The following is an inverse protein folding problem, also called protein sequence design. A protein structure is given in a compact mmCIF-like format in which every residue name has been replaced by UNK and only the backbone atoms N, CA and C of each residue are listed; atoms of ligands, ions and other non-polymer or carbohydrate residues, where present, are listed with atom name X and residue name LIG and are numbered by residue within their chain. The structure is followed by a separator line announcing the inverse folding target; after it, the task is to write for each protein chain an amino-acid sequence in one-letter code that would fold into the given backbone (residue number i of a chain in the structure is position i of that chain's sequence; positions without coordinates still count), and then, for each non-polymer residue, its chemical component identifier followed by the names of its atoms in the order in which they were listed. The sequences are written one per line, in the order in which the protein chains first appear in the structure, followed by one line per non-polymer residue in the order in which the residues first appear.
data_IF_556223948851
#
_entry.id   IF_556223948851
#
_cell.length_a   1.000
_cell.length_b   1.000
_cell.length_c   1.000
_cell.angle_alpha   90.00
_cell.angle_beta   90.00
_cell.angle_gamma   90.00
#
_symmetry.space_group_name_H-M   'P 1'
#
loop_
_entity.id
_entity.type
_entity.pdbx_description
1 polymer ?
#
# COMPACT_ATOMS: atom_id res chain seq x y z
N UNK A 1 -31.23 -49.62 -7.05
CA UNK A 1 -29.60 -48.96 -6.48
C UNK A 1 -30.01 -47.01 -7.28
N UNK A 2 -29.93 -46.58 -6.13
CA UNK A 2 -29.87 -45.31 -6.28
C UNK A 2 -28.30 -45.01 -6.40
N UNK A 3 -28.10 -44.41 -7.87
CA UNK A 3 -26.81 -43.50 -7.76
C UNK A 3 -26.78 -42.40 -6.42
N UNK A 4 -25.94 -42.52 -5.81
CA UNK A 4 -25.91 -41.55 -4.64
C UNK A 4 -24.88 -40.61 -5.67
N UNK A 5 -25.68 -39.29 -5.94
CA UNK A 5 -25.01 -38.15 -6.33
C UNK A 5 -23.58 -37.73 -5.48
N UNK A 6 -22.37 -38.58 -5.56
CA UNK A 6 -20.84 -38.14 -5.12
C UNK A 6 -21.25 -36.40 -4.39
N UNK A 7 -21.34 -36.20 -2.93
CA UNK A 7 -20.80 -35.09 -2.30
C UNK A 7 -19.64 -34.22 -3.42
N UNK A 8 -20.29 -32.73 -4.25
CA UNK A 8 -19.08 -31.92 -4.37
C UNK A 8 -19.33 -30.92 -3.40
N UNK A 9 -18.15 -30.22 -3.40
CA UNK A 9 -18.06 -28.68 -3.07
C UNK A 9 -17.03 -27.66 -3.82
N UNK A 10 -16.97 -26.29 -3.26
CA UNK A 10 -16.21 -25.87 -4.33
C UNK A 10 -15.58 -24.89 -3.08
N UNK A 11 -13.90 -24.40 -3.15
CA UNK A 11 -13.16 -23.68 -2.10
C UNK A 11 -13.25 -21.92 -2.90
N UNK A 12 -13.11 -21.35 -2.50
CA UNK A 12 -13.01 -19.68 -2.80
C UNK A 12 -12.16 -19.49 -1.58
N UNK A 13 -11.12 -17.96 -1.94
CA UNK A 13 -10.19 -17.64 -1.51
C UNK A 13 -10.24 -16.12 -1.51
N UNK A 14 -10.29 -15.27 -0.04
CA UNK A 14 -9.97 -13.96 0.11
C UNK A 14 -8.96 -13.98 0.72
N UNK A 15 -8.13 -13.00 -0.32
CA UNK A 15 -6.47 -12.90 0.10
C UNK A 15 -6.64 -11.26 1.09
N UNK A 16 -5.79 -11.23 1.49
CA UNK A 16 -5.99 -9.67 2.55
C UNK A 16 -4.68 -9.49 2.44
N UNK A 17 -4.29 -8.33 1.69
CA UNK A 17 -3.80 -7.14 1.89
C UNK A 17 -3.12 -6.08 2.78
N UNK A 18 -2.31 -5.92 2.99
CA UNK A 18 -2.31 -4.17 3.68
C UNK A 18 -0.92 -3.61 3.17
N UNK A 19 -1.01 -2.15 3.79
CA UNK A 19 0.12 -0.93 3.25
C UNK A 19 1.61 -1.64 4.11
N UNK A 20 2.89 -1.95 3.82
CA UNK A 20 3.91 -2.31 4.82
C UNK A 20 4.37 -1.09 5.23
N UNK A 21 4.37 0.28 4.43
CA UNK A 21 4.82 1.53 5.24
C UNK A 21 3.90 2.89 4.06
N UNK A 22 4.08 4.13 4.76
CA UNK A 22 3.30 5.22 4.00
C UNK A 22 3.55 5.19 2.84
N UNK A 23 2.98 5.91 1.55
CA UNK A 23 3.37 6.45 0.27
C UNK A 23 4.54 6.53 0.30
N UNK A 24 5.60 6.08 -0.27
CA UNK A 24 7.06 7.36 -0.79
C UNK A 24 7.41 7.31 -1.97
N UNK A 25 7.81 8.69 -2.16
CA UNK A 25 8.12 9.11 -3.29
C UNK A 25 9.20 8.28 -4.15
N UNK A 26 9.59 8.10 -5.36
CA UNK A 26 10.65 7.78 -5.94
C UNK A 26 12.07 8.72 -5.17
N UNK A 27 11.68 9.87 -5.30
CA UNK A 27 12.93 10.85 -4.02
C UNK A 27 13.35 10.01 -2.45
N UNK A 28 12.22 9.90 -2.02
CA UNK A 28 12.47 9.15 -0.74
C UNK A 28 12.54 7.83 -0.69
N UNK A 29 12.40 7.16 -1.49
CA UNK A 29 12.65 5.81 -1.35
C UNK A 29 14.26 5.72 -1.48
N UNK A 30 14.81 6.34 -2.13
CA UNK A 30 16.59 6.25 -2.55
C UNK A 30 17.54 6.99 -1.63
N UNK A 31 16.89 7.50 0.09
CA UNK A 31 17.27 7.55 0.77
C UNK A 31 16.81 7.34 1.94
N UNK A 32 15.36 6.02 1.87
CA UNK A 32 14.92 5.49 3.16
C UNK A 32 15.90 3.64 2.63
N UNK A 33 15.74 3.62 1.97
CA UNK A 33 16.37 2.01 1.21
C UNK A 33 18.09 1.87 1.79
N UNK A 34 18.51 2.70 2.27
CA UNK A 34 19.69 2.54 2.99
C UNK A 34 19.79 2.75 4.42
N UNK A 35 18.45 3.07 5.13
CA UNK A 35 18.10 2.74 6.04
C UNK A 35 17.48 1.03 6.84
N UNK A 36 18.37 0.12 7.86
CA UNK A 36 18.43 -0.69 8.27
C UNK A 36 17.19 -0.89 8.87
N UNK A 37 16.54 0.02 9.83
CA UNK A 37 15.15 -0.03 10.27
C UNK A 37 14.05 -0.13 9.35
N UNK A 38 13.94 0.28 8.38
CA UNK A 38 13.02 0.64 6.94
C UNK A 38 13.16 -0.74 6.26
N UNK A 39 13.96 -1.47 5.85
CA UNK A 39 14.72 -3.10 5.52
C UNK A 39 13.65 -3.71 6.48
N UNK A 40 13.43 -3.65 7.68
CA UNK A 40 12.57 -4.28 8.38
C UNK A 40 10.89 -4.16 7.79
N UNK A 41 10.64 -3.20 7.85
CA UNK A 41 9.24 -2.89 7.18
C UNK A 41 8.94 -3.11 5.65
N UNK A 42 9.83 -3.12 5.03
CA UNK A 42 9.52 -3.61 3.91
C UNK A 42 10.09 -5.12 3.17
N UNK A 43 10.22 -6.07 4.61
CA UNK A 43 10.72 -7.40 3.83
C UNK A 43 9.75 -8.04 3.64
N UNK A 44 8.65 -7.94 4.47
CA UNK A 44 7.21 -8.87 3.95
C UNK A 44 6.43 -8.36 2.45
N UNK A 45 6.95 -7.48 1.96
CA UNK A 45 6.07 -6.48 1.26
C UNK A 45 6.53 -7.55 -0.37
N UNK A 46 5.67 -8.19 -0.94
CA UNK A 46 5.93 -8.94 -1.88
C UNK A 46 5.40 -8.18 -3.47
N UNK A 47 4.51 -7.04 -3.06
CA UNK A 47 3.59 -6.71 -3.86
C UNK A 47 4.11 -4.84 -4.32
N UNK A 48 4.25 -4.06 -4.85
CA UNK A 48 4.49 -2.66 -5.35
C UNK A 48 3.72 -2.16 -6.16
N UNK A 49 3.08 -1.17 -6.40
CA UNK A 49 2.62 -0.31 -7.01
C UNK A 49 3.33 1.07 -7.55
N UNK A 50 3.59 1.19 -8.82
CA UNK A 50 4.18 2.60 -9.17
C UNK A 50 2.95 3.40 -9.48
N UNK A 51 3.07 4.33 -8.22
CA UNK A 51 1.64 5.58 -8.55
C UNK A 51 2.16 6.86 -8.71
N UNK A 52 1.67 7.73 -9.28
CA UNK A 52 1.92 9.24 -9.37
C UNK A 52 0.66 9.74 -8.39
N UNK A 53 1.02 11.22 -7.75
CA UNK A 53 0.25 11.78 -7.24
C UNK A 53 0.98 13.55 -6.86
N UNK A 54 0.26 14.96 -7.21
CA UNK A 54 0.66 15.98 -7.10
C UNK A 54 1.80 15.97 -5.82
N UNK A 55 2.40 16.76 -6.19
CA UNK A 55 3.59 17.36 -5.18
C UNK A 55 2.87 17.54 -4.08
N UNK A 56 2.86 17.21 -2.83
CA UNK A 56 2.86 17.85 -1.74
C UNK A 56 4.13 18.47 -0.96
N UNK A 57 3.79 19.35 0.34
CA UNK A 57 4.59 19.51 0.90
C UNK A 57 4.35 20.62 2.44
N UNK A 58 4.92 20.80 3.62
CA UNK A 58 4.75 21.30 4.60
C UNK A 58 5.15 22.78 4.07
N UNK A 59 3.87 23.77 4.42
CA UNK A 59 3.93 25.25 4.68
C UNK A 59 3.23 25.03 6.23
N UNK A 60 3.86 26.89 6.81
CA UNK A 60 3.34 27.67 7.96
C UNK A 60 3.90 26.13 9.43
N UNK A 61 5.00 25.60 8.77
CA UNK A 61 5.72 24.54 9.91
C UNK A 61 6.63 25.48 10.63
N UNK A 62 6.49 25.07 11.99
CA UNK A 62 6.25 25.69 13.09
C UNK A 62 6.59 24.96 14.27
N UNK A 63 7.63 24.77 15.23
CA UNK A 63 7.69 24.76 16.65
C UNK A 63 7.30 25.15 17.66
N UNK A 64 6.73 24.94 18.49
CA UNK A 64 6.44 25.39 19.53
C UNK A 64 7.45 25.49 20.75
N UNK A 65 6.98 26.27 21.95
CA UNK A 65 7.98 25.63 22.94
C UNK A 65 7.63 24.47 23.99
N UNK A 66 7.03 23.44 23.43
CA UNK A 66 6.61 22.17 23.88
C UNK A 66 7.51 20.92 22.94
N UNK A 67 7.93 21.81 21.69
CA UNK A 67 8.35 20.74 21.13
C UNK A 67 7.49 20.48 20.19
N UNK A 68 6.37 20.52 20.00
CA UNK A 68 5.20 20.05 18.99
C UNK A 68 5.35 21.06 17.83
N UNK A 69 5.67 19.69 16.33
CA UNK A 69 5.52 20.85 15.59
C UNK A 69 4.24 20.73 14.96
N UNK A 70 3.98 21.95 14.14
CA UNK A 70 2.77 22.39 13.78
C UNK A 70 2.78 23.09 12.85
N UNK A 71 1.97 22.35 11.66
CA UNK A 71 2.32 22.40 10.03
C UNK A 71 0.68 22.61 9.05
N UNK A 72 0.89 23.01 8.07
CA UNK A 72 0.04 22.92 6.82
C UNK A 72 0.77 21.88 5.81
N UNK A 73 -0.05 21.14 5.41
CA UNK A 73 -0.26 20.22 4.38
C UNK A 73 -0.58 20.89 3.12
N UNK A 74 0.23 21.28 2.02
CA UNK A 74 -0.36 22.19 0.81
C UNK A 74 0.06 21.50 -0.59
N UNK A 75 -0.22 21.49 -1.54
CA UNK A 75 -0.42 21.07 -3.05
C UNK A 75 -0.06 22.29 -4.05
N UNK A 76 -0.45 22.05 -5.23
CA UNK A 76 -0.05 23.04 -6.11
C UNK A 76 -1.63 23.26 -7.13
N UNK A 77 -2.60 21.96 -6.16
CA UNK A 77 -3.81 22.28 -6.97
C UNK A 77 -5.09 23.57 -6.68
N UNK A 78 -4.53 24.03 -5.31
CA UNK A 78 -5.20 25.08 -5.08
C UNK A 78 -6.37 24.53 -3.94
N UNK A 79 -5.84 23.32 -3.47
CA UNK A 79 -6.91 22.75 -2.64
C UNK A 79 -6.55 23.48 -0.86
N UNK A 80 -7.66 23.62 -0.27
CA UNK A 80 -7.70 24.03 0.80
C UNK A 80 -6.51 22.87 2.08
N UNK A 81 -6.01 24.17 2.72
CA UNK A 81 -4.67 23.26 3.46
C UNK A 81 -4.83 22.44 4.25
N UNK A 82 -4.38 21.17 4.62
CA UNK A 82 -4.70 20.03 5.71
C UNK A 82 -4.28 20.82 7.04
N UNK A 83 -4.59 21.06 8.14
CA UNK A 83 -3.96 21.28 9.37
C UNK A 83 -3.43 20.18 9.95
N UNK A 84 -2.10 20.65 10.22
CA UNK A 84 -1.52 19.09 11.08
C UNK A 84 -0.76 19.48 12.65
N UNK A 85 -0.75 18.65 13.29
CA UNK A 85 0.55 18.38 14.50
C UNK A 85 1.26 17.32 14.82
N UNK A 86 2.33 17.68 14.92
CA UNK A 86 3.55 15.63 15.38
C UNK A 86 3.77 16.53 16.97
N UNK A 87 3.69 15.87 17.28
CA UNK A 87 4.20 15.18 19.21
C UNK A 87 5.21 14.26 19.08
N UNK A 88 6.31 14.54 18.90
CA UNK A 88 7.58 13.59 18.95
C UNK A 88 7.43 12.77 20.37
N UNK A 89 6.84 13.48 21.46
CA UNK A 89 6.71 12.15 22.72
C UNK A 89 5.46 11.35 23.04
N UNK A 90 4.15 12.00 22.23
CA UNK A 90 3.23 11.53 21.92
C UNK A 90 3.22 10.36 20.77
N UNK A 91 4.16 10.33 20.38
CA UNK A 91 4.27 9.39 19.07
C UNK A 91 5.53 8.50 19.41
N UNK A 92 6.15 8.14 20.07
CA UNK A 92 7.03 7.40 20.60
C UNK A 92 7.92 7.87 19.70
N UNK A 93 8.94 8.69 18.79
CA UNK A 93 9.74 9.42 18.51
C UNK A 93 10.99 9.36 19.22
N UNK A 94 10.13 10.15 20.72
CA UNK A 94 11.62 10.67 21.48
C UNK A 94 10.97 10.64 22.58
N UNK A 95 11.56 10.03 23.99
CA UNK A 95 11.26 9.89 25.00
C UNK A 95 11.46 11.13 25.73
N UNK A 96 10.24 10.89 26.88
CA UNK A 96 10.43 12.04 27.64
C UNK A 96 11.77 12.68 28.22
N UNK A 97 11.76 14.03 28.16
CA UNK A 97 13.16 14.60 28.49
C UNK A 97 14.45 14.50 27.80
N UNK A 98 14.46 13.63 26.86
CA UNK A 98 15.11 13.64 25.48
C UNK A 98 14.93 15.26 24.52
N UNK A 99 15.89 15.45 23.98
CA UNK A 99 16.72 16.84 23.59
C UNK A 99 16.80 16.33 22.29
N UNK A 100 16.22 16.58 21.00
CA UNK A 100 16.09 16.66 19.67
C UNK A 100 16.12 18.04 18.71
N UNK A 101 16.57 17.91 18.02
CA UNK A 101 16.78 18.67 16.58
C UNK A 101 15.76 18.50 15.44
N UNK A 102 15.55 19.34 14.55
CA UNK A 102 14.83 19.54 13.66
C UNK A 102 15.56 19.66 12.31
N UNK A 103 16.00 19.06 11.29
CA UNK A 103 16.19 19.88 9.98
C UNK A 103 15.44 19.74 8.95
N UNK A 104 15.17 20.44 8.40
CA UNK A 104 14.52 20.78 6.63
C UNK A 104 15.20 20.81 5.61
N UNK A 105 14.32 20.13 4.74
CA UNK A 105 14.70 19.94 3.35
C UNK A 105 13.48 20.62 2.72
N UNK A 106 14.61 21.49 1.87
CA UNK A 106 13.10 22.15 1.43
C UNK A 106 13.02 22.11 -0.25
N UNK A 107 12.06 22.34 -0.89
CA UNK A 107 11.92 22.59 -2.73
C UNK A 107 12.26 23.42 -3.17
N UNK A 108 12.12 24.64 -2.21
CA UNK A 108 12.39 25.87 -2.82
C UNK A 108 12.81 26.65 -1.60
N UNK A 109 13.62 27.79 -1.77
CA UNK A 109 14.00 29.10 -0.64
C UNK A 109 15.28 28.31 0.70
N UNK A 110 15.36 29.06 1.56
CA UNK A 110 16.31 28.28 2.82
C UNK A 110 15.25 28.86 3.91
N UNK A 111 15.60 27.77 5.33
CA UNK A 111 15.37 28.39 6.47
C UNK A 111 15.89 29.86 7.19
N UNK A 112 15.04 30.11 7.04
CA UNK A 112 15.52 31.77 8.23
C UNK A 112 15.04 31.49 9.81
N UNK A 113 15.61 31.77 10.57
CA UNK A 113 15.77 32.17 12.34
C UNK A 113 14.42 32.54 12.12
N UNK A 114 14.02 31.86 13.12
CA UNK A 114 12.54 32.36 13.88
C UNK A 114 11.42 32.80 13.37
N UNK A 115 11.16 31.99 11.59
CA UNK A 115 10.24 32.50 11.20
C UNK A 115 9.76 30.31 11.12
N UNK A 116 8.00 30.95 10.11
CA UNK A 116 7.85 29.28 9.82
C UNK A 116 8.60 29.14 8.99
N UNK A 117 8.42 28.00 8.20
CA UNK A 117 9.13 26.84 7.18
C UNK A 117 7.84 26.74 6.52
N UNK A 118 8.55 27.21 5.07
CA UNK A 118 8.04 26.97 4.21
C UNK A 118 8.71 25.93 2.80
N UNK A 119 7.09 25.47 1.91
CA UNK A 119 7.53 24.53 0.64
C UNK A 119 8.77 23.45 1.35
N UNK A 120 8.23 22.60 2.90
CA UNK A 120 9.22 21.83 3.15
C UNK A 120 8.81 20.37 2.66
N UNK A 121 10.15 19.81 2.02
CA UNK A 121 9.37 18.37 1.19
C UNK A 121 9.23 17.16 2.75
N UNK A 122 10.22 17.37 3.20
CA UNK A 122 9.90 16.58 4.38
C UNK A 122 11.61 16.95 5.69
N UNK A 123 11.05 16.97 6.76
CA UNK A 123 12.05 17.45 8.01
C UNK A 123 12.25 16.14 9.02
N UNK A 124 13.37 15.62 8.79
CA UNK A 124 14.30 14.96 9.60
C UNK A 124 14.15 15.42 11.59
N UNK A 125 13.95 14.52 12.45
CA UNK A 125 14.07 14.63 13.68
C UNK A 125 15.32 13.61 14.01
N UNK A 126 16.39 14.20 14.93
CA UNK A 126 17.34 13.89 15.11
C UNK A 126 17.79 14.13 16.81
N UNK A 127 18.80 13.35 17.10
CA UNK A 127 19.35 13.70 18.74
C UNK A 127 20.23 14.64 18.60
N UNK A 128 20.80 15.02 19.71
CA UNK A 128 21.82 16.08 19.80
C UNK A 128 22.89 15.38 19.34
N UNK A 129 23.39 14.11 19.41
CA UNK A 129 24.34 13.13 18.33
C UNK A 129 24.31 13.04 17.01
N UNK A 130 23.65 13.64 16.38
CA UNK A 130 23.04 13.88 15.12
C UNK A 130 22.83 12.08 14.62
N UNK A 131 22.20 11.53 15.65
CA UNK A 131 21.18 9.81 15.37
C UNK A 131 20.04 10.34 14.70
N UNK A 132 19.50 9.70 13.63
CA UNK A 132 18.23 9.72 12.99
C UNK A 132 17.13 9.54 13.71
N UNK A 133 16.24 9.62 14.23
CA UNK A 133 15.03 9.43 14.45
C UNK A 133 14.10 8.98 13.79
N UNK A 134 13.16 10.09 13.05
CA UNK A 134 12.70 9.81 11.67
C UNK A 134 12.56 10.71 11.14
N UNK A 135 12.73 10.39 9.60
CA UNK A 135 11.86 10.91 8.14
C UNK A 135 10.37 11.05 8.58
N UNK A 136 10.13 12.65 8.32
CA UNK A 136 8.97 13.32 8.66
C UNK A 136 7.91 13.57 7.21
N UNK A 137 6.95 12.80 6.14
CA UNK A 137 6.67 13.21 5.03
C UNK A 137 5.54 13.59 5.03
N UNK A 138 4.87 14.65 4.17
CA UNK A 138 3.60 14.92 4.50
C UNK A 138 2.37 13.46 4.01
N UNK A 139 2.88 12.59 3.22
CA UNK A 139 2.36 11.37 3.29
C UNK A 139 2.51 10.49 4.36
N UNK A 140 3.75 10.17 5.68
CA UNK A 140 3.86 9.81 6.79
C UNK A 140 2.33 10.15 7.32
N UNK A 141 2.31 12.03 7.62
CA UNK A 141 1.50 11.89 8.26
C UNK A 141 0.15 11.84 8.27
N UNK A 142 -0.22 12.03 6.95
CA UNK A 142 -1.64 11.57 6.51
C UNK A 142 -1.89 10.18 6.82
N UNK A 143 -0.92 8.87 6.61
CA UNK A 143 -1.20 7.71 6.59
C UNK A 143 -1.26 7.62 8.52
N UNK A 144 -0.31 7.95 9.20
CA UNK A 144 -0.59 7.73 10.79
C UNK A 144 -1.46 8.43 11.01
N UNK A 145 -1.97 9.38 11.04
CA UNK A 145 -2.92 10.66 11.55
C UNK A 145 -4.59 9.67 11.10
N UNK A 146 -4.66 9.13 9.68
CA UNK A 146 -5.42 7.82 9.73
C UNK A 146 -6.03 6.50 9.93
N UNK A 147 -4.70 6.65 10.37
CA UNK A 147 -4.45 5.30 11.20
C UNK A 147 -4.85 5.47 12.90
N UNK A 148 -5.00 6.84 13.24
CA UNK A 148 -5.36 7.37 14.58
C UNK A 148 -4.04 7.15 15.21
N UNK A 149 -2.58 7.33 14.86
CA UNK A 149 -1.46 6.52 15.55
C UNK A 149 -1.55 8.06 16.39
N UNK A 150 -1.18 7.90 17.69
CA UNK A 150 -0.50 8.69 18.95
C UNK A 150 0.72 10.01 18.38
N UNK A 151 0.05 10.72 18.86
CA UNK A 151 0.64 12.06 18.70
C UNK A 151 0.64 12.90 17.26
N UNK A 152 -0.27 12.00 16.16
CA UNK A 152 -0.21 12.38 14.56
C UNK A 152 -1.47 12.98 14.40
N UNK A 153 -1.85 14.44 13.98
CA UNK A 153 -3.20 14.84 14.29
C UNK A 153 -3.26 16.03 13.35
N UNK A 154 -4.67 15.61 12.32
CA UNK A 154 -4.60 16.27 11.27
C UNK A 154 -6.28 16.69 11.17
N UNK A 155 -6.52 17.71 10.48
CA UNK A 155 -7.99 18.42 10.32
C UNK A 155 -8.17 18.98 9.24
N UNK A 156 -8.96 18.71 8.07
CA UNK A 156 -9.35 19.22 6.75
C UNK A 156 -9.81 18.00 6.01
N UNK A 157 -10.17 18.37 4.47
CA UNK A 157 -10.35 17.77 3.95
C UNK A 157 -9.20 16.16 3.27
N UNK A 158 -9.16 14.93 3.82
CA UNK A 158 -8.18 14.24 3.49
C UNK A 158 -8.43 13.93 1.80
N UNK A 159 -9.41 13.62 1.39
CA UNK A 159 -9.90 13.31 0.05
C UNK A 159 -9.12 13.81 -0.82
N UNK A 160 -8.62 15.58 -0.81
CA UNK A 160 -7.68 15.83 -1.18
C UNK A 160 -6.59 15.87 -1.81
N UNK A 161 -6.45 15.05 -1.03
CA UNK A 161 -4.58 14.62 -1.05
C UNK A 161 -4.23 13.27 -0.90
N UNK A 162 -5.45 12.23 -1.24
CA UNK A 162 -5.31 10.74 -1.44
C UNK A 162 -5.19 10.51 -2.59
N UNK A 163 -5.25 10.84 -3.72
CA UNK A 163 -5.66 10.35 -5.29
C UNK A 163 -4.07 10.15 -5.65
N UNK A 164 -4.07 9.08 -5.76
CA UNK A 164 -3.44 8.37 -7.21
C UNK A 164 -3.39 7.45 -8.04
N UNK A 165 -2.49 7.91 -9.21
CA UNK A 165 -2.83 7.86 -10.60
C UNK A 165 -2.09 6.00 -10.60
N UNK A 166 -2.21 4.76 -11.00
CA UNK A 166 -1.54 3.89 -11.28
C UNK A 166 -0.80 3.43 -12.53
N UNK A 167 0.39 3.66 -12.40
CA UNK A 167 1.00 3.65 -13.67
C UNK A 167 1.54 1.97 -13.89
N UNK A 168 1.63 1.39 -12.73
CA UNK A 168 2.53 0.32 -12.49
C UNK A 168 2.54 -0.95 -11.36
N UNK A 169 1.78 -2.05 -11.87
CA UNK A 169 2.08 -3.30 -10.37
C UNK A 169 3.05 -4.07 -10.71
N UNK A 170 3.87 -4.58 -9.62
CA UNK A 170 4.64 -5.64 -9.96
C UNK A 170 5.17 -6.29 -8.39
N UNK A 171 5.43 -7.56 -8.66
CA UNK A 171 5.90 -8.33 -7.68
C UNK A 171 7.34 -8.48 -7.44
N UNK A 172 8.05 -9.02 -6.14
CA UNK A 172 8.89 -8.95 -5.53
C UNK A 172 9.33 -10.28 -4.52
N UNK A 173 8.89 -11.47 -5.01
CA UNK A 173 8.82 -12.77 -4.35
C UNK A 173 10.22 -13.09 -4.09
N UNK A 174 10.73 -13.42 -4.98
CA UNK A 174 11.56 -13.62 -4.96
C UNK A 174 13.33 -13.35 -4.64
N UNK A 175 13.05 -11.94 -4.36
CA UNK A 175 13.77 -11.29 -4.04
C UNK A 175 13.78 -10.11 -3.30
N UNK A 176 14.14 -9.63 -2.31
CA UNK A 176 13.83 -8.15 -1.83
C UNK A 176 13.52 -6.80 -2.83
N UNK A 177 12.31 -6.44 -1.98
CA UNK A 177 11.83 -5.39 -3.18
C UNK A 177 12.85 -3.93 -2.88
N UNK A 178 13.33 -3.48 -2.15
CA UNK A 178 14.30 -2.69 -2.64
C UNK A 178 15.18 -2.89 -3.49
N UNK A 179 15.67 -4.54 -3.59
CA UNK A 179 16.61 -4.66 -4.61
C UNK A 179 16.18 -4.87 -6.16
N UNK A 180 14.77 -5.28 -5.72
CA UNK A 180 14.03 -4.98 -6.90
C UNK A 180 13.86 -3.44 -7.96
N UNK A 181 13.58 -2.60 -6.80
CA UNK A 181 13.11 -1.44 -6.99
C UNK A 181 14.52 -0.21 -7.72
N UNK A 182 15.28 -0.80 -7.04
CA UNK A 182 17.25 -0.55 -7.86
C UNK A 182 17.29 -0.49 -9.02
N UNK A 183 17.62 0.09 -10.24
CA UNK A 183 17.89 0.19 -11.28
C UNK A 183 16.48 -0.59 -12.35
N UNK A 184 15.42 -0.68 -11.46
CA UNK A 184 13.93 -0.48 -12.29
C UNK A 184 13.71 -0.35 -13.34
N UNK A 185 13.99 -1.23 -14.45
CA UNK A 185 13.44 -0.50 -16.08
C UNK A 185 12.05 0.12 -16.28
N UNK A 186 11.07 -0.02 -15.57
CA UNK A 186 9.69 0.56 -15.47
C UNK A 186 9.71 1.76 -14.59
N UNK A 187 10.01 1.56 -13.56
CA UNK A 187 10.54 2.71 -12.75
C UNK A 187 10.86 4.17 -13.35
N UNK A 188 12.44 3.96 -14.03
CA UNK A 188 13.39 4.54 -14.86
C UNK A 188 12.14 5.28 -16.34
N UNK A 189 11.39 4.23 -16.69
CA UNK A 189 10.57 4.47 -18.13
C UNK A 189 9.99 5.60 -17.11
N UNK A 190 8.98 5.61 -16.66
CA UNK A 190 8.24 6.05 -15.70
C UNK A 190 8.62 7.41 -15.53
N UNK A 191 9.68 7.63 -14.81
CA UNK A 191 10.39 8.34 -13.85
C UNK A 191 10.64 9.66 -15.61
N UNK A 192 11.00 8.73 -16.34
CA UNK A 192 11.40 9.37 -17.99
C UNK A 192 10.22 10.39 -18.70
N UNK A 193 9.24 9.10 -18.95
CA UNK A 193 8.00 9.78 -19.56
C UNK A 193 6.85 10.10 -19.43
N UNK A 194 6.31 10.26 -17.76
CA UNK A 194 5.62 11.23 -17.89
C UNK A 194 5.94 12.58 -17.30
N UNK A 195 5.09 12.93 -17.23
CA UNK A 195 5.14 15.08 -17.46
C UNK A 195 4.91 14.93 -16.29
N UNK A 196 5.47 15.73 -15.17
CA UNK A 196 5.74 16.66 -13.56
C UNK A 196 3.56 16.93 -13.71
N UNK A 197 2.92 17.03 -12.88
CA UNK A 197 1.51 17.46 -12.63
C UNK A 197 1.68 18.33 -12.11
N UNK A 198 2.73 18.77 -11.31
CA UNK A 198 2.93 20.22 -11.01
C UNK A 198 4.01 21.39 -11.01
N UNK A 199 3.75 22.56 -11.70
CA UNK A 199 4.96 23.17 -12.26
C UNK A 199 6.14 23.52 -11.29
N UNK A 200 5.85 23.50 -10.09
CA UNK A 200 6.87 23.13 -9.11
C UNK A 200 7.80 21.83 -8.82
N UNK A 201 7.12 21.24 -9.27
CA UNK A 201 7.93 20.11 -9.49
C UNK A 201 9.57 20.21 -10.68
N UNK A 202 9.92 20.33 -9.89
CA UNK A 202 11.46 20.52 -10.79
C UNK A 202 11.97 18.96 -11.25
N UNK A 203 11.03 17.81 -10.47
CA UNK A 203 11.72 16.46 -10.33
C UNK A 203 10.41 15.26 -10.43
N UNK A 204 9.79 14.41 -11.66
CA UNK A 204 9.35 13.84 -11.48
C UNK A 204 9.46 12.49 -10.01
N UNK A 205 10.45 12.47 -9.53
CA UNK A 205 10.92 11.77 -8.37
C UNK A 205 10.18 12.07 -7.42
N UNK A 206 9.77 13.25 -6.83
CA UNK A 206 8.86 13.71 -6.30
C UNK A 206 7.05 13.32 -6.21
N UNK A 207 6.99 13.27 -7.42
CA UNK A 207 5.45 12.82 -7.56
C UNK A 207 5.45 11.42 -7.85
N UNK A 208 5.84 10.56 -9.02
CA UNK A 208 6.19 9.45 -8.76
C UNK A 208 6.68 8.86 -7.72
N UNK A 209 5.53 7.71 -7.45
CA UNK A 209 5.53 7.05 -5.29
C UNK A 209 5.17 5.85 -5.75
N UNK A 210 6.13 4.91 -4.64
CA UNK A 210 5.29 3.69 -4.24
C UNK A 210 4.56 3.63 -3.23
N UNK A 211 3.88 2.49 -3.63
CA UNK A 211 3.30 2.18 -2.61
C UNK A 211 3.31 0.30 -2.26
N UNK A 212 3.62 -0.18 -1.28
CA UNK A 212 4.21 -1.58 -0.77
C UNK A 212 3.35 -2.35 -0.18
N UNK A 213 3.07 -3.11 -0.83
CA UNK A 213 1.95 -4.16 -0.23
C UNK A 213 2.27 -5.60 0.41
N UNK A 214 2.19 -6.21 1.31
CA UNK A 214 2.08 -7.28 2.25
C UNK A 214 0.74 -8.11 1.95
N UNK A 215 1.21 -9.47 1.37
CA UNK A 215 0.19 -10.16 2.15
C UNK A 215 -0.07 -10.45 3.54
N UNK A 216 -1.44 -10.31 4.41
CA UNK A 216 -1.10 -10.34 5.84
C UNK A 216 -2.10 -12.01 6.02
N UNK A 217 -2.48 -12.09 5.25
CA UNK A 217 -3.70 -12.84 5.43
C UNK A 217 -4.87 -13.78 4.75
N UNK A 218 -5.20 -14.54 5.01
CA UNK A 218 -6.43 -15.08 3.98
C UNK A 218 -7.28 -15.60 4.31
N UNK A 219 -8.99 -15.65 4.20
CA UNK A 219 -9.80 -16.72 4.57
C UNK A 219 -10.02 -17.31 3.57
N UNK A 220 -10.88 -18.38 3.64
CA UNK A 220 -11.30 -19.27 3.19
C UNK A 220 -12.85 -19.34 2.71
N UNK A 221 -13.95 -19.65 1.82
CA UNK A 221 -15.23 -19.87 1.64
C UNK A 221 -15.81 -20.98 1.21
N UNK A 222 -15.88 -22.07 1.71
CA UNK A 222 -16.20 -23.58 1.99
C UNK A 222 -17.50 -23.83 1.43
N UNK A 223 -17.96 -24.50 0.07
CA UNK A 223 -19.59 -24.63 0.21
C UNK A 223 -19.87 -25.66 -0.24
N UNK A 224 -20.87 -26.60 0.63
CA UNK A 224 -21.12 -27.45 0.47
C UNK A 224 -22.12 -28.13 0.63
N UNK A 225 -23.21 -28.81 0.32
CA UNK A 225 -22.74 -28.84 -1.57
C UNK A 225 -22.80 -27.83 -2.13
N UNK A 226 -21.82 -27.86 -3.29
CA UNK A 226 -22.07 -26.51 -4.53
C UNK A 226 -23.19 -26.22 -5.34
N UNK A 227 -24.13 -24.86 -5.45
CA UNK A 227 -24.72 -24.30 -6.02
C UNK A 227 -24.24 -23.23 -6.71
N UNK A 228 -24.27 -23.36 -8.26
CA UNK A 228 -24.12 -22.31 -8.85
C UNK A 228 -24.19 -21.37 -8.47
N UNK A 229 -25.11 -20.59 -7.97
CA UNK A 229 -24.95 -19.08 -7.79
C UNK A 229 -24.40 -18.70 -6.70
N UNK A 230 -23.57 -19.87 -6.19
CA UNK A 230 -22.21 -19.42 -5.16
C UNK A 230 -21.09 -18.91 -5.54
N UNK A 231 -21.22 -18.95 -6.67
CA UNK A 231 -19.80 -18.29 -7.89
C UNK A 231 -20.89 -17.14 -8.73
N UNK A 232 -18.94 -15.79 -9.24
CA UNK A 232 -19.99 -15.62 -9.75
C UNK A 232 -20.54 -15.58 -11.29
N UNK A 233 -21.33 -15.17 -11.65
CA UNK A 233 -21.61 -15.58 -13.22
C UNK A 233 -21.02 -15.80 -13.88
N UNK A 234 -19.86 -15.96 -14.42
CA UNK A 234 -18.69 -16.50 -15.75
C UNK A 234 -17.81 -17.06 -14.56
N UNK A 235 -17.56 -17.71 -13.67
CA UNK A 235 -16.65 -18.35 -13.05
C UNK A 235 -17.21 -19.86 -13.20
N UNK A 236 -16.08 -20.78 -14.13
CA UNK A 236 -15.84 -22.06 -14.29
C UNK A 236 -15.81 -22.79 -12.20
N UNK A 237 -16.49 -23.45 -12.06
CA UNK A 237 -16.32 -24.22 -10.32
C UNK A 237 -15.02 -25.43 -11.00
N UNK A 238 -14.55 -25.58 -10.22
CA UNK A 238 -13.26 -26.43 -9.54
C UNK A 238 -14.01 -27.07 -8.05
N UNK A 239 -14.85 -28.32 -8.93
CA UNK A 239 -15.07 -29.68 -8.11
C UNK A 239 -14.49 -30.01 -7.45
N UNK A 240 -14.60 -29.76 -5.90
CA UNK A 240 -13.93 -30.82 -5.04
C UNK A 240 -14.76 -32.43 -4.91
N UNK A 241 -14.61 -33.51 -5.52
CA UNK A 241 -15.49 -35.20 -4.85
C UNK A 241 -15.08 -35.13 -3.39
N UNK A 242 -15.84 -34.86 -2.84
CA UNK A 242 -16.25 -35.68 -1.41
C UNK A 242 -16.01 -36.80 -1.25
N UNK A 243 -16.68 -37.70 -2.31
CA UNK A 243 -17.16 -39.07 -1.90
C UNK A 243 -18.64 -39.14 -1.60
N UNK A 244 -18.64 -40.71 -0.93
CA UNK A 244 -19.61 -40.65 -0.62
C UNK A 244 -19.99 -40.42 0.99
N UNK A 245 -20.82 -40.38 2.00
CA UNK A 245 -21.09 -39.84 3.16
C UNK A 245 -20.25 -40.60 4.19
N UNK A 246 -19.53 -41.91 4.02
CA UNK A 246 -18.85 -42.54 4.69
C UNK A 246 -17.15 -42.20 4.66
N UNK A 247 -16.78 -41.10 3.45
CA UNK A 247 -15.20 -41.32 3.40
C UNK A 247 -15.23 -39.56 4.24
N UNK A 248 -15.01 -39.85 5.62
CA UNK A 248 -14.00 -38.68 6.47
C UNK A 248 -12.92 -38.21 5.85
N UNK A 249 -12.15 -39.01 4.99
CA UNK A 249 -10.82 -38.62 4.87
C UNK A 249 -10.97 -37.00 3.97
N UNK A 250 -11.59 -37.84 2.84
CA UNK A 250 -11.91 -36.33 1.37
C UNK A 250 -12.58 -35.50 2.52
N UNK A 251 -14.10 -35.50 3.08
CA UNK A 251 -13.80 -34.40 3.98
C UNK A 251 -13.11 -33.52 4.49
N UNK A 252 -12.40 -34.26 5.70
CA UNK A 252 -11.03 -33.67 6.76
C UNK A 252 -10.10 -32.79 5.68
N UNK A 253 -10.02 -33.14 4.65
CA UNK A 253 -8.83 -33.02 3.65
C UNK A 253 -9.57 -31.78 2.91
N UNK A 254 -10.63 -31.41 2.25
CA UNK A 254 -11.73 -30.41 1.96
C UNK A 254 -11.86 -29.60 2.62
N UNK A 255 -11.64 -29.43 3.99
CA UNK A 255 -11.73 -28.60 5.38
C UNK A 255 -10.19 -27.75 5.76
N UNK A 256 -8.99 -28.58 5.05
CA UNK A 256 -7.85 -28.51 4.97
C UNK A 256 -7.47 -26.99 3.82
N UNK A 257 -6.79 -25.79 4.06
CA UNK A 257 -6.00 -24.99 3.02
C UNK A 257 -5.45 -25.56 2.05
N UNK A 258 -5.57 -24.89 1.06
CA UNK A 258 -4.77 -25.72 -0.45
C UNK A 258 -3.63 -25.13 -0.15
N UNK A 259 -3.70 -23.55 0.22
CA UNK A 259 -1.99 -22.80 -0.37
C UNK A 259 -1.46 -22.42 1.49
N UNK A 260 -0.62 -22.66 1.33
CA UNK A 260 0.64 -21.90 2.70
C UNK A 260 0.48 -20.50 2.32
N UNK A 261 0.75 -20.04 3.71
CA UNK A 261 0.87 -18.22 3.56
C UNK A 261 1.66 -17.59 3.01
N UNK A 262 3.05 -18.82 2.84
CA UNK A 262 4.12 -17.67 2.23
C UNK A 262 4.25 -18.43 0.82
N UNK A 263 2.95 -19.16 0.39
CA UNK A 263 2.69 -19.68 -1.22
C UNK A 263 2.95 -18.35 -1.98
N UNK A 264 4.16 -18.77 -2.89
CA UNK A 264 4.47 -17.37 -4.35
C UNK A 264 3.03 -17.19 -4.80
N UNK A 265 1.76 -18.42 -5.34
CA UNK A 265 0.46 -18.60 -6.07
C UNK A 265 -0.20 -17.36 -4.91
N UNK A 266 -0.04 -16.90 -3.78
CA UNK A 266 -0.93 -16.18 -3.35
C UNK A 266 -0.41 -14.37 -3.93
N UNK A 267 0.97 -14.35 -4.01
CA UNK A 267 1.73 -12.84 -4.79
C UNK A 267 0.67 -13.14 -6.13
N UNK A 268 1.23 -14.36 -6.45
CA UNK A 268 0.85 -14.27 -8.47
C UNK A 268 -0.82 -13.98 -8.35
N UNK A 269 -1.44 -14.12 -8.14
CA UNK A 269 -2.82 -14.02 -7.87
C UNK A 269 -3.10 -12.68 -7.27
N UNK A 270 -2.84 -12.08 -6.48
CA UNK A 270 -2.62 -10.35 -6.20
C UNK A 270 -2.24 -9.92 -7.31
N UNK A 271 -1.18 -9.89 -7.99
CA UNK A 271 -0.64 -9.44 -8.65
C UNK A 271 -1.28 -9.56 -9.85
N UNK A 272 -2.11 -10.53 -10.44
CA UNK A 272 -2.86 -10.62 -11.53
C UNK A 272 -4.23 -9.85 -11.67
N UNK A 273 -4.66 -9.95 -10.23
CA UNK A 273 -5.64 -9.19 -10.04
C UNK A 273 -5.70 -7.57 -9.86
N UNK A 274 -4.74 -7.09 -9.52
CA UNK A 274 -4.52 -5.64 -9.20
C UNK A 274 -3.77 -5.13 -10.51
N UNK A 275 -3.52 -5.66 -11.83
CA UNK A 275 -3.04 -5.92 -12.85
C UNK A 275 -4.09 -6.15 -14.33
N UNK A 276 -5.25 -6.68 -13.87
CA UNK A 276 -6.12 -6.85 -15.08
C UNK A 276 -7.40 -5.92 -14.14
N UNK A 277 -7.23 -5.27 -13.15
CA UNK A 277 -8.68 -4.63 -12.87
C UNK A 277 -8.06 -3.12 -13.20
N UNK A 278 -6.85 -2.70 -12.96
CA UNK A 278 -6.15 -1.22 -13.43
C UNK A 278 -6.07 -1.09 -14.55
N UNK A 279 -5.51 -2.37 -15.08
CA UNK A 279 -4.93 -2.48 -16.81
C UNK A 279 -3.80 -1.13 -17.34
N UNK A 280 -2.77 -0.84 -15.60
CA UNK A 280 -2.11 -0.11 -16.13
C UNK A 280 -0.54 -0.39 -17.07
N UNK A 281 -0.68 1.44 -18.05
CA UNK A 281 -0.04 1.42 -19.37
C UNK A 281 1.26 0.72 -19.21
N UNK A 282 2.22 0.62 -18.29
CA UNK A 282 3.73 0.06 -17.98
C UNK A 282 3.74 -1.26 -17.75
N UNK A 283 2.48 -1.47 -17.72
CA UNK A 283 2.57 -3.35 -17.71
C UNK A 283 2.56 -3.89 -18.77
N UNK A 284 3.91 -4.71 -18.85
CA UNK A 284 3.41 -5.71 -20.61
C UNK A 284 2.63 -6.92 -21.01
N UNK A 285 2.72 -7.74 -19.74
CA UNK A 285 1.35 -8.38 -19.57
C UNK A 285 0.36 -7.97 -18.64
N UNK A 286 -1.37 -8.36 -19.35
CA UNK A 286 -2.30 -7.96 -18.77
C UNK A 286 -3.32 -8.49 -18.29
N UNK A 287 -2.71 -9.92 -17.94
CA UNK A 287 -3.71 -11.12 -17.51
C UNK A 287 -5.21 -10.80 -18.09
N UNK A 288 -5.57 -11.32 -19.44
CA UNK A 288 -6.40 -11.25 -20.34
C UNK A 288 -6.97 -12.48 -20.10
N UNK A 289 -6.84 -13.29 -19.89
CA UNK A 289 -7.08 -14.32 -19.23
C UNK A 289 -7.58 -14.49 -17.83
N UNK A 290 -7.90 -13.66 -16.79
CA UNK A 290 -7.94 -13.63 -15.51
C UNK A 290 -9.28 -13.70 -15.41
N UNK A 291 -9.37 -15.13 -14.54
CA UNK A 291 -8.93 -15.68 -13.06
C UNK A 291 -8.02 -16.53 -13.90
N UNK A 292 -7.84 -17.48 -15.04
CA UNK A 292 -6.98 -18.22 -15.37
C UNK A 292 -5.69 -17.93 -15.52
N UNK A 293 -4.39 -18.05 -14.47
CA UNK A 293 -3.25 -17.05 -14.25
C UNK A 293 -2.45 -19.02 -13.91
N UNK A 294 -1.69 -19.30 -14.94
CA UNK A 294 -0.40 -20.02 -14.17
C UNK A 294 -0.07 -19.56 -13.10
N UNK A 295 0.39 -20.56 -11.86
CA UNK A 295 0.39 -20.47 -10.12
C UNK A 295 0.30 -19.40 -10.07
N UNK A 296 -1.48 -19.19 -9.77
CA UNK A 296 -2.44 -18.39 -9.39
C UNK A 296 -3.09 -19.42 -8.36
N UNK A 297 -4.21 -19.06 -7.42
CA UNK A 297 -4.68 -19.98 -6.46
C UNK A 297 -5.77 -20.96 -7.36
N UNK A 298 -6.58 -21.01 -8.27
CA UNK A 298 -6.88 -21.71 -9.42
C UNK A 298 -6.11 -23.16 -9.94
N UNK A 299 -4.99 -22.77 -9.87
CA UNK A 299 -3.93 -23.83 -9.67
C UNK A 299 -3.61 -24.44 -8.58
N UNK A 300 -4.20 -23.91 -7.42
CA UNK A 300 -4.24 -24.65 -6.28
C UNK A 300 -5.55 -25.61 -5.68
N UNK A 301 -6.38 -24.93 -6.51
CA UNK A 301 -8.25 -26.08 -6.76
C UNK A 301 -8.74 -24.68 -5.98
N UNK A 302 -8.64 -23.49 -5.78
CA UNK A 302 -9.71 -22.34 -5.93
C UNK A 302 -10.72 -22.22 -7.03
N UNK A 303 -11.93 -22.45 -6.46
CA UNK A 303 -12.56 -21.71 -7.99
C UNK A 303 -12.57 -19.86 -7.91
N UNK A 304 -12.81 -19.04 -7.04
CA UNK A 304 -12.50 -18.04 -7.24
C UNK A 304 -11.50 -17.23 -6.11
N UNK A 305 -11.28 -15.68 -6.52
CA UNK A 305 -10.32 -15.82 -5.26
C UNK A 305 -10.82 -14.01 -5.25
N UNK A 306 -10.76 -13.11 -3.90
CA UNK A 306 -11.27 -12.17 -3.63
C UNK A 306 -10.17 -11.35 -2.79
N UNK A 307 -10.05 -9.85 -3.25
CA UNK A 307 -8.89 -9.45 -2.63
C UNK A 307 -9.36 -8.03 -1.84
N UNK A 308 -8.91 -8.26 -0.41
CA UNK A 308 -9.04 -6.78 0.49
C UNK A 308 -7.96 -6.44 0.80
N UNK A 309 -8.56 -4.93 0.51
CA UNK A 309 -7.02 -4.05 1.34
C UNK A 309 -6.81 -3.59 2.28
N UNK A 310 -6.41 -4.00 3.63
CA UNK A 310 -6.52 -3.47 4.58
C UNK A 310 -6.49 -1.90 4.95
N UNK A 311 -6.66 -1.40 5.53
CA UNK A 311 -6.61 0.62 6.50
C UNK A 311 -5.82 0.98 4.79
N UNK A 312 -6.40 1.16 3.72
CA UNK A 312 -5.82 1.84 2.50
C UNK A 312 -6.27 3.20 2.61
N UNK A 313 -5.22 4.40 3.36
CA UNK A 313 -6.04 5.63 3.14
C UNK A 313 -5.86 6.32 1.73
N UNK A 314 -5.39 5.23 0.64
CA UNK A 314 -5.45 5.91 -0.87
C UNK A 314 -6.61 5.82 -1.54
N UNK A 315 -6.68 6.76 -2.50
CA UNK A 315 -7.83 6.36 -3.60
C UNK A 315 -6.87 5.66 -4.81
N UNK A 316 -6.67 4.67 -5.54
CA UNK A 316 -6.10 4.30 -6.34
C UNK A 316 -6.71 4.25 -7.40
N UNK A 317 -6.41 4.98 -8.51
CA UNK A 317 -6.75 5.10 -9.77
C UNK A 317 -6.64 5.06 -11.34
N UNK A 318 -7.03 4.20 -12.37
CA UNK A 318 -6.57 4.34 -13.76
C UNK A 318 -7.61 4.60 -14.11
N UNK A 319 -7.50 5.01 -16.08
CA UNK A 319 -8.67 4.64 -17.01
C UNK A 319 -9.62 4.47 -16.27
N UNK A 320 -9.22 2.59 -16.38
CA UNK A 320 -10.47 1.54 -16.33
C UNK A 320 -10.99 1.03 -14.93
N UNK A 321 -10.40 1.82 -13.48
CA UNK A 321 -10.69 1.06 -12.21
C UNK A 321 -10.20 2.10 -11.33
N UNK A 322 -11.28 2.14 -10.44
CA UNK A 322 -10.95 3.46 -9.35
C UNK A 322 -11.35 2.45 -8.13
N UNK A 323 -10.15 2.80 -6.93
CA UNK A 323 -10.10 1.84 -5.43
C UNK A 323 -10.44 2.99 -4.62
N UNK A 324 -11.52 2.59 -3.96
CA UNK A 324 -11.46 3.91 -3.00
C UNK A 324 -10.85 3.79 -1.85
N UNK A 325 -10.71 4.95 -1.03
CA UNK A 325 -9.70 4.90 0.70
C UNK A 325 -10.82 4.04 1.60
N UNK A 326 -10.15 3.33 1.93
CA UNK A 326 -10.67 2.34 3.28
C UNK A 326 -10.08 2.98 4.82
N UNK A 327 -11.03 3.67 5.29
CA UNK A 327 -10.22 4.55 6.55
C UNK A 327 -10.77 3.06 7.81
N UNK A 328 -9.48 3.58 8.90
CA UNK A 328 -10.29 2.79 9.91
C UNK A 328 -11.51 3.32 10.90
N UNK A 329 -12.54 2.23 11.45
CA UNK A 329 -13.57 3.02 12.10
C UNK A 329 -13.10 3.54 13.23
N UNK A 330 -13.95 5.45 12.91
CA UNK A 330 -13.65 5.96 13.93
C UNK A 330 -12.01 7.29 13.78
N UNK A 331 -11.44 7.22 12.41
CA UNK A 331 -10.33 7.66 11.89
C UNK A 331 -11.02 9.18 11.10
N UNK A 332 -12.14 9.42 11.10
CA UNK A 332 -12.30 10.36 10.91
C UNK A 332 -13.75 11.29 11.50
#
# INVERSE_FOLDING_TARGET
MSNEESLKGVKNINIQVSGSYPVISAYEFEILKELPEVHHLWRESTIYLIVQRPLMYFNNLRINDQGVVNFEISDMRGNEPLTGTLDPYESGLAKEGESYSFSFHLYKGEVKENKSVDYAACFFIETESSEHLASITPQKVIHLSSLNSPGYKISGNLYDYIDYRVHYVGQAFSQDIWSRLTGHEKMQSILTREAAIDSLSNRNSLEISLILLEIVGFSEAQFLPFQPWQLSSNTTPILHDLGDDDDVESYMNFHKPLVEFSDQELTNEVEAMLINRFDPDYNKIKFKNYPNIKNGTRSKGYSESSLVLESNPTILESDKFKLNAIFRKGSI
#
